data_IF_519918357111
#
_entry.id   IF_519918357111
#
_cell.length_a   1.000
_cell.length_b   1.000
_cell.length_c   1.000
_cell.angle_alpha   90.00
_cell.angle_beta   90.00
_cell.angle_gamma   90.00
#
_symmetry.space_group_name_H-M   'P 1'
#
loop_
_entity.id
_entity.type
_entity.pdbx_description
1 polymer ?
#
# COMPACT_ATOMS: atom_id res chain seq x y z
N UNK A 1 2.37 23.91 -10.74
CA UNK A 1 2.18 22.74 -10.07
C UNK A 1 2.42 22.68 -7.98
N UNK A 2 1.26 22.36 -7.96
CA UNK A 2 1.24 22.61 -6.12
C UNK A 2 1.85 21.10 -5.50
N UNK A 3 2.94 21.79 -5.13
CA UNK A 3 3.30 20.34 -4.11
C UNK A 3 2.73 20.03 -3.34
N UNK A 4 1.69 19.01 -3.20
CA UNK A 4 0.75 18.68 -1.48
C UNK A 4 1.34 18.31 -0.31
N UNK A 5 1.38 19.49 0.32
CA UNK A 5 1.67 19.09 2.05
C UNK A 5 1.53 18.02 2.11
N UNK A 6 2.55 16.92 1.78
CA UNK A 6 2.63 15.38 2.20
C UNK A 6 2.30 15.53 3.76
N UNK A 7 1.23 14.61 4.51
CA UNK A 7 1.42 14.19 5.45
C UNK A 7 2.34 12.88 5.38
N UNK A 8 4.00 12.86 5.79
CA UNK A 8 4.61 12.17 6.66
C UNK A 8 4.07 10.83 7.25
N UNK A 9 3.80 9.84 6.66
CA UNK A 9 3.22 8.84 7.10
C UNK A 9 4.39 8.08 7.36
N UNK A 10 4.90 7.51 9.03
CA UNK A 10 6.03 6.96 9.08
C UNK A 10 5.39 5.18 9.36
N UNK A 11 6.38 4.72 8.95
CA UNK A 11 6.40 3.43 8.77
C UNK A 11 6.11 2.60 10.15
N UNK A 12 5.30 1.75 10.14
CA UNK A 12 4.48 0.83 11.30
C UNK A 12 3.15 1.93 11.77
N UNK A 13 2.76 2.56 10.70
CA UNK A 13 1.34 3.22 10.99
C UNK A 13 0.04 2.26 10.02
N UNK A 14 -0.54 2.35 10.97
CA UNK A 14 -1.92 1.83 10.34
C UNK A 14 -2.42 2.21 9.73
N UNK A 15 -3.00 2.22 8.04
CA UNK A 15 -3.42 3.22 7.06
C UNK A 15 -4.75 2.73 6.74
N UNK A 16 -5.66 3.81 6.15
CA UNK A 16 -6.85 3.43 4.90
C UNK A 16 -6.33 4.18 3.60
N UNK A 17 -7.20 3.92 2.73
CA UNK A 17 -7.21 4.55 1.70
C UNK A 17 -8.08 5.77 2.15
N UNK A 18 -7.93 7.24 1.24
CA UNK A 18 -8.86 8.04 2.01
C UNK A 18 -9.96 7.99 1.00
N UNK A 19 -10.44 7.68 0.07
CA UNK A 19 -11.52 7.46 -0.85
C UNK A 19 -11.37 6.17 -1.47
N UNK A 20 -12.53 5.72 -1.75
CA UNK A 20 -12.95 3.75 -2.31
C UNK A 20 -12.60 4.20 -4.25
N UNK A 21 -11.74 3.54 -4.31
CA UNK A 21 -11.96 3.49 -5.88
C UNK A 21 -11.45 2.47 -7.08
N UNK A 22 -11.43 2.51 -8.19
CA UNK A 22 -10.47 1.48 -8.58
C UNK A 22 -8.65 1.57 -8.17
N UNK A 23 -8.17 0.39 -8.16
CA UNK A 23 -7.05 -0.17 -8.21
C UNK A 23 -6.21 1.06 -9.36
N UNK A 24 -4.95 1.70 -9.01
CA UNK A 24 -4.11 2.63 -9.72
C UNK A 24 -3.57 2.14 -10.62
N UNK A 25 -3.25 2.02 -12.07
CA UNK A 25 -2.24 1.38 -12.34
C UNK A 25 -0.81 1.60 -12.07
N UNK A 26 -0.39 2.34 -11.21
CA UNK A 26 0.91 2.51 -10.43
C UNK A 26 1.01 1.38 -9.12
N UNK A 27 -0.28 0.72 -8.86
CA UNK A 27 -0.17 0.05 -7.64
C UNK A 27 -0.21 -1.37 -8.10
N UNK A 28 1.23 -1.54 -7.62
CA UNK A 28 2.11 -3.03 -7.97
C UNK A 28 2.09 -4.25 -6.53
N UNK A 29 2.22 -5.17 -7.21
CA UNK A 29 2.80 -5.97 -5.19
C UNK A 29 4.29 -6.26 -5.33
N UNK A 30 4.94 -6.57 -4.63
CA UNK A 30 6.20 -7.53 -4.29
C UNK A 30 5.93 -8.60 -4.23
N UNK A 31 6.88 -9.87 -5.66
CA UNK A 31 6.88 -10.81 -5.03
C UNK A 31 6.78 -11.83 -3.88
N UNK A 32 6.24 -12.41 -3.24
CA UNK A 32 5.85 -13.08 -1.89
C UNK A 32 6.68 -14.68 -1.86
N UNK A 33 7.17 -15.05 -2.88
CA UNK A 33 7.80 -16.23 -3.71
C UNK A 33 6.52 -17.27 -3.63
N UNK A 34 5.50 -16.69 -4.24
CA UNK A 34 4.61 -17.62 -4.35
C UNK A 34 3.74 -17.89 -3.14
N UNK A 35 4.06 -17.61 -2.46
CA UNK A 35 3.34 -17.95 -0.90
C UNK A 35 1.90 -17.31 -1.01
N UNK A 36 1.70 -16.39 -2.20
CA UNK A 36 0.05 -15.80 -2.03
C UNK A 36 -0.20 -16.38 -3.43
N UNK A 37 -1.27 -16.58 -3.65
CA UNK A 37 -1.21 -16.90 -5.54
C UNK A 37 -1.55 -15.43 -5.99
N UNK A 38 -1.55 -14.88 -6.83
CA UNK A 38 -1.81 -14.25 -7.93
C UNK A 38 -3.03 -13.70 -8.11
N UNK A 39 -4.48 -14.70 -7.93
CA UNK A 39 -6.37 -14.24 -7.63
C UNK A 39 -6.06 -13.44 -6.37
N UNK A 40 -5.38 -13.73 -5.09
CA UNK A 40 -5.86 -13.60 -4.02
C UNK A 40 -4.93 -12.11 -3.93
N UNK A 41 -3.50 -11.97 -4.04
CA UNK A 41 -3.13 -10.51 -4.53
C UNK A 41 -3.84 -9.76 -4.97
N UNK A 42 -4.40 -10.20 -6.26
CA UNK A 42 -5.55 -9.20 -6.88
C UNK A 42 -6.73 -8.70 -5.95
N UNK A 43 -7.10 -9.77 -5.98
CA UNK A 43 -8.39 -9.66 -4.69
C UNK A 43 -8.29 -8.86 -3.60
N UNK A 44 -7.05 -8.96 -2.57
CA UNK A 44 -6.69 -8.26 -1.56
C UNK A 44 -6.54 -6.56 -2.30
N UNK A 45 -5.26 -6.67 -2.89
CA UNK A 45 -5.43 -5.33 -3.80
C UNK A 45 -7.10 -4.05 -4.36
N UNK A 46 -7.72 -5.16 -4.39
CA UNK A 46 -9.02 -4.32 -5.13
C UNK A 46 -9.51 -4.07 -3.93
N UNK A 47 -9.73 -5.08 -2.99
CA UNK A 47 -10.38 -4.88 -1.47
C UNK A 47 -9.62 -3.56 -1.01
N UNK A 48 -8.54 -3.25 -0.52
CA UNK A 48 -7.99 -2.34 -0.05
C UNK A 48 -8.48 -0.90 -0.76
N UNK A 49 -8.20 -0.87 -1.95
CA UNK A 49 -8.44 0.35 -2.78
C UNK A 49 -10.13 0.34 -2.76
N UNK A 50 -10.42 -0.65 -2.62
CA UNK A 50 -12.10 -0.30 -2.68
C UNK A 50 -12.46 -0.01 -0.86
N UNK A 51 -12.06 0.22 -0.07
CA UNK A 51 -11.61 0.65 1.10
C UNK A 51 -12.47 -0.39 2.00
N UNK A 52 -12.36 -1.59 2.03
CA UNK A 52 -12.80 -2.45 2.56
C UNK A 52 -12.22 -3.06 4.15
N UNK A 53 -12.68 -2.99 5.56
CA UNK A 53 -12.72 -2.63 6.41
C UNK A 53 -12.17 -3.71 7.31
N UNK A 54 -12.13 -5.26 6.22
CA UNK A 54 -11.73 -6.03 6.78
C UNK A 54 -10.05 -6.57 6.46
N UNK A 55 -9.82 -5.65 5.20
CA UNK A 55 -8.09 -5.73 4.93
C UNK A 55 -7.41 -4.44 6.21
N UNK A 56 -6.40 -5.50 6.66
CA UNK A 56 -5.58 -4.82 7.75
C UNK A 56 -4.54 -4.27 6.73
N UNK A 57 -4.28 -2.85 6.73
CA UNK A 57 -3.14 -2.14 6.21
C UNK A 57 -2.26 -1.34 6.76
N UNK A 58 -0.78 -1.34 6.59
CA UNK A 58 0.19 -0.73 7.27
C UNK A 58 1.36 -0.06 6.48
N UNK A 59 2.40 0.49 6.53
CA UNK A 59 3.22 1.77 6.48
C UNK A 59 4.20 0.21 6.45
N UNK A 60 5.39 -0.27 5.48
CA UNK A 60 6.67 -0.54 6.00
C UNK A 60 7.80 0.29 5.51
N UNK A 61 8.39 -0.08 6.27
CA UNK A 61 9.80 0.24 6.14
C UNK A 61 10.82 -0.33 4.79
N UNK A 62 11.39 0.61 3.97
CA UNK A 62 12.07 -0.07 2.67
C UNK A 62 13.33 0.00 3.15
N UNK A 63 14.07 -1.29 3.69
CA UNK A 63 15.58 -1.43 3.54
C UNK A 63 16.06 -0.68 2.51
N UNK A 64 15.95 -1.07 1.44
CA UNK A 64 16.52 -0.71 -0.09
C UNK A 64 16.46 0.72 0.02
N UNK A 65 17.66 1.51 0.24
CA UNK A 65 17.91 2.96 0.19
C UNK A 65 17.51 3.88 -1.13
N UNK A 66 18.29 2.93 -2.24
CA UNK A 66 18.14 3.56 -4.13
C UNK A 66 16.01 3.39 -3.89
N UNK A 67 16.05 2.11 -3.82
CA UNK A 67 14.15 2.06 -3.82
C UNK A 67 13.70 2.85 -3.22
N UNK A 68 13.88 3.37 -1.81
CA UNK A 68 12.96 4.05 -0.89
C UNK A 68 13.39 5.92 -1.57
N UNK A 69 13.93 6.17 -1.66
CA UNK A 69 13.65 7.23 -2.98
C UNK A 69 13.57 7.45 -3.77
N UNK A 70 13.38 6.17 -4.57
CA UNK A 70 12.61 6.61 -5.48
C UNK A 70 11.21 6.70 -5.64
N UNK A 71 11.00 5.81 -4.59
CA UNK A 71 9.41 5.42 -4.33
C UNK A 71 8.68 7.08 -3.88
N UNK A 72 9.95 7.60 -2.71
CA UNK A 72 9.58 8.95 -2.00
C UNK A 72 9.36 9.71 -2.75
N UNK A 73 10.10 10.08 -4.26
CA UNK A 73 10.41 10.69 -5.21
C UNK A 73 9.17 10.96 -6.46
N UNK A 74 8.52 9.69 -6.06
CA UNK A 74 7.20 8.98 -6.64
C UNK A 74 5.83 9.85 -5.80
N UNK A 75 6.18 9.97 -4.82
CA UNK A 75 4.99 10.51 -3.42
C UNK A 75 4.42 8.99 -3.38
N UNK A 76 5.35 7.74 -3.69
CA UNK A 76 4.43 6.42 -3.19
C UNK A 76 5.49 5.97 -1.42
N UNK A 77 4.25 4.32 -1.31
CA UNK A 77 4.97 4.03 -0.29
C UNK A 77 4.22 2.59 0.17
N UNK A 78 5.13 1.62 -0.16
CA UNK A 78 5.14 0.39 0.25
C UNK A 78 4.10 0.24 1.67
N UNK A 79 3.21 -0.77 1.45
CA UNK A 79 1.74 -0.74 2.51
C UNK A 79 2.16 -2.70 2.40
N UNK A 80 1.96 -2.96 3.78
CA UNK A 80 1.57 -4.67 3.75
C UNK A 80 0.03 -4.77 3.97
N UNK A 81 -0.66 -5.28 3.35
CA UNK A 81 -2.09 -5.67 3.54
C UNK A 81 -2.13 -6.75 3.98
N UNK A 82 -3.04 -7.12 5.39
CA UNK A 82 -3.22 -8.54 6.02
C UNK A 82 -4.78 -8.67 5.94
N UNK A 83 -5.12 -10.06 5.90
CA UNK A 83 -6.33 -9.91 5.69
C UNK A 83 -6.99 -11.07 6.94
N UNK A 84 -8.03 -11.59 6.95
CA UNK A 84 -8.45 -12.38 8.36
C UNK A 84 -7.85 -13.64 8.07
N UNK A 85 -7.57 -13.99 6.99
CA UNK A 85 -7.09 -15.67 6.54
C UNK A 85 -5.74 -15.65 6.64
N UNK A 86 -4.79 -14.37 7.15
CA UNK A 86 -3.76 -14.20 7.50
C UNK A 86 -2.72 -14.30 6.02
N UNK A 87 -3.54 -14.01 5.17
CA UNK A 87 -2.64 -13.92 3.88
C UNK A 87 -2.20 -12.20 3.96
N UNK A 88 -0.60 -12.06 3.57
CA UNK A 88 -0.05 -10.90 3.40
C UNK A 88 0.67 -10.63 2.26
N UNK A 89 0.72 -9.56 1.53
CA UNK A 89 0.82 -8.93 0.31
C UNK A 89 1.87 -7.14 0.79
N UNK A 90 2.71 -7.03 0.09
CA UNK A 90 3.08 -5.95 0.16
C UNK A 90 2.58 -5.13 -1.39
N UNK A 91 1.78 -3.61 -1.04
CA UNK A 91 1.18 -3.19 -2.28
C UNK A 91 2.20 -1.92 -1.77
N UNK A 92 1.81 -1.33 -3.60
CA UNK A 92 2.47 0.08 -3.36
C UNK A 92 0.97 1.29 -3.58
N UNK A 93 1.33 2.15 -2.75
CA UNK A 93 0.64 2.96 -2.81
C UNK A 93 0.68 4.45 -2.18
N UNK A 94 0.10 5.33 -2.96
CA UNK A 94 0.15 6.70 -3.02
C UNK A 94 0.26 7.80 -1.46
N UNK A 95 0.77 8.17 -0.86
CA UNK A 95 1.38 8.39 0.17
C UNK A 95 -0.26 9.89 0.98
N UNK A 96 -0.39 10.32 -0.74
CA UNK A 96 -1.63 11.48 -0.38
C UNK A 96 -2.90 10.83 -0.31
N UNK A 97 -3.36 9.57 -0.69
CA UNK A 97 -4.19 8.90 -1.10
C UNK A 97 -4.45 7.90 0.29
N UNK A 98 -3.40 8.39 1.27
CA UNK A 98 -3.74 7.53 2.68
C UNK A 98 -4.05 8.52 3.83
N UNK A 99 -4.66 7.63 5.16
CA UNK A 99 -5.26 8.12 5.86
C UNK A 99 -4.36 7.54 7.23
N UNK A 100 -4.34 7.68 8.21
CA UNK A 100 -3.82 7.18 9.43
C UNK A 100 -5.32 6.61 9.65
N UNK A 101 -5.41 4.99 10.05
CA UNK A 101 -6.63 4.40 10.26
C UNK A 101 -6.96 3.82 11.61
#
# INVERSE_FOLDING_TARGET
>A
MMVASGKFISAGTRVRVREAGPVPTYSTWDDDGQRTSTPVKKRMQKAFFGGDRRIQAEVIYIGNESERERLRAKGLAKVQLRDSAGCMVVVTAEVASLIAA
#
